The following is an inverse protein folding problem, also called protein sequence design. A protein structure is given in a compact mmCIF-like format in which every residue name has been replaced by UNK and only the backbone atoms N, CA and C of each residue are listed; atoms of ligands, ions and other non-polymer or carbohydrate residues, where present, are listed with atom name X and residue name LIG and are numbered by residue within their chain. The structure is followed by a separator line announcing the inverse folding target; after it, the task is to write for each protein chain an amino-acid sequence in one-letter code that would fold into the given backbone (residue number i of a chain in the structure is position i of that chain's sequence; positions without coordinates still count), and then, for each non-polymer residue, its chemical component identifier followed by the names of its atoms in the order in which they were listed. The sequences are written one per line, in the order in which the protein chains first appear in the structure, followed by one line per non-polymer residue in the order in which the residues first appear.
data_IF_790430677864
#
_entry.id   IF_790430677864
#
_cell.length_a   1.000
_cell.length_b   1.000
_cell.length_c   1.000
_cell.angle_alpha   90.00
_cell.angle_beta   90.00
_cell.angle_gamma   90.00
#
_symmetry.space_group_name_H-M   'P 1'
#
loop_
_entity.id
_entity.type
_entity.pdbx_description
1 polymer ?
#
# COMPACT_ATOMS: atom_id res chain seq x y z
N UNK A 1 -1.77 -14.24 -18.28
CA UNK A 1 -1.98 -13.90 -18.22
C UNK A 1 -1.98 -12.23 -18.05
N UNK A 2 -1.83 -12.43 -18.16
CA UNK A 2 -1.99 -10.83 -18.09
C UNK A 2 -1.93 -10.20 -17.26
N UNK A 3 -0.88 -9.43 -17.01
CA UNK A 3 -0.87 -9.10 -15.73
C UNK A 3 -1.46 -8.05 -16.26
N UNK A 4 -2.63 -7.38 -15.85
CA UNK A 4 -3.37 -6.08 -15.71
C UNK A 4 -2.39 -4.82 -14.82
N UNK A 5 -2.08 -3.82 -15.78
CA UNK A 5 -1.64 -3.08 -14.81
C UNK A 5 -2.79 -2.16 -14.00
N UNK A 6 -1.93 -2.08 -12.84
CA UNK A 6 -2.94 -1.79 -11.56
C UNK A 6 -3.10 -0.13 -11.34
N UNK A 7 -3.91 0.38 -11.59
CA UNK A 7 -4.04 1.86 -11.56
C UNK A 7 -3.33 1.97 -10.15
N UNK A 8 -3.11 3.87 -10.11
CA UNK A 8 -2.57 4.02 -8.93
C UNK A 8 -4.61 4.16 -7.95
N UNK A 9 -5.85 4.63 -8.73
CA UNK A 9 -6.80 4.83 -8.18
C UNK A 9 -7.29 3.13 -7.69
N UNK A 10 -7.15 2.48 -8.41
CA UNK A 10 -6.88 0.83 -7.31
C UNK A 10 -6.54 0.71 -6.39
N UNK A 11 -5.08 1.46 -6.42
CA UNK A 11 -3.83 1.00 -5.42
C UNK A 11 -4.99 2.05 -4.20
N UNK A 12 -5.38 3.04 -4.41
CA UNK A 12 -5.74 3.79 -3.27
C UNK A 12 -7.66 3.31 -3.02
N UNK A 13 -7.96 2.35 -3.69
CA UNK A 13 -9.24 2.11 -3.07
C UNK A 13 -8.42 0.76 -2.22
N UNK A 14 -7.80 0.00 -2.84
CA UNK A 14 -7.38 -1.35 -1.98
C UNK A 14 -7.24 -1.02 -0.37
N UNK A 15 -5.99 0.30 -0.82
CA UNK A 15 -5.49 0.83 0.69
C UNK A 15 -6.63 1.42 1.79
N UNK A 16 -7.79 2.36 1.13
CA UNK A 16 -8.98 2.54 1.80
C UNK A 16 -9.62 1.23 2.60
N UNK A 17 -9.78 -0.01 1.53
CA UNK A 17 -10.38 -0.89 2.17
C UNK A 17 -9.65 -1.28 3.08
N UNK A 18 -8.42 -1.90 2.62
CA UNK A 18 -7.85 -2.56 4.12
C UNK A 18 -7.65 -2.06 5.40
N UNK A 19 -7.18 -0.27 5.38
CA UNK A 19 -7.63 0.59 6.45
C UNK A 19 -8.56 0.60 7.38
N UNK A 20 -9.87 0.41 6.64
CA UNK A 20 -11.25 0.87 6.95
C UNK A 20 -11.61 -0.87 7.47
N UNK A 21 -11.22 -1.76 7.07
CA UNK A 21 -11.14 -3.38 7.69
C UNK A 21 -10.18 -3.57 8.40
N UNK A 22 -9.02 -2.63 9.05
CA UNK A 22 -8.28 -3.28 9.60
C UNK A 22 -8.86 -2.64 11.61
N UNK A 23 -8.22 -3.92 12.71
CA UNK A 23 -9.03 -3.47 13.77
C UNK A 23 -8.41 -2.12 14.52
N UNK A 24 -8.78 -1.59 15.52
CA UNK A 24 -8.49 -0.41 15.85
C UNK A 24 -7.12 -0.08 15.97
N UNK A 25 -6.40 -0.80 16.47
CA UNK A 25 -5.10 -0.53 16.51
C UNK A 25 -4.09 -1.25 16.02
N UNK A 26 -4.64 -1.48 14.72
CA UNK A 26 -3.52 -2.16 13.43
C UNK A 26 -4.16 -1.31 12.23
N UNK A 27 -4.05 0.08 12.18
CA UNK A 27 -4.01 0.72 11.05
C UNK A 27 -2.48 1.28 10.39
N UNK A 28 -1.91 1.80 11.71
CA UNK A 28 -0.88 2.15 10.77
C UNK A 28 -0.03 0.27 10.10
N UNK A 29 0.39 -0.60 11.16
CA UNK A 29 0.68 -1.72 10.61
C UNK A 29 0.12 -1.92 9.26
N UNK A 30 -1.41 -1.75 9.16
CA UNK A 30 -1.75 -2.41 7.37
C UNK A 30 -1.16 -1.33 6.66
N UNK A 31 -1.00 -0.17 6.94
CA UNK A 31 -0.39 1.12 5.86
C UNK A 31 0.50 0.28 5.33
N UNK A 32 1.62 -0.09 6.41
CA UNK A 32 3.17 -0.37 6.63
C UNK A 32 3.03 -2.16 5.48
N UNK A 33 1.87 -2.89 5.59
CA UNK A 33 1.82 -4.29 4.68
C UNK A 33 1.23 -3.47 3.33
N UNK A 34 0.41 -2.72 3.15
CA UNK A 34 0.48 -1.94 2.03
C UNK A 34 1.36 -1.78 1.24
N UNK A 35 1.77 -0.87 1.69
CA UNK A 35 3.40 -0.69 1.00
C UNK A 35 4.81 -1.65 1.11
N UNK A 36 4.49 -2.88 1.70
CA UNK A 36 5.43 -4.07 1.25
C UNK A 36 4.43 -4.60 0.74
N UNK A 37 3.21 -4.49 0.55
CA UNK A 37 2.94 -5.63 -0.91
C UNK A 37 2.90 -4.66 -2.20
N UNK A 38 2.75 -3.60 -2.03
CA UNK A 38 2.35 -3.16 -3.72
C UNK A 38 3.93 -2.37 -3.50
N UNK A 39 4.72 -2.13 -2.97
CA UNK A 39 5.13 -1.34 -3.29
C UNK A 39 6.79 -1.62 -4.52
N UNK A 40 6.65 -2.76 -4.77
CA UNK A 40 7.82 -2.39 -6.09
C UNK A 40 6.51 -2.01 -7.51
N UNK A 41 5.66 -2.60 -7.52
CA UNK A 41 4.45 -1.92 -8.34
C UNK A 41 4.82 -0.10 -8.45
N UNK A 42 4.41 -0.10 -7.18
CA UNK A 42 4.32 1.60 -6.91
C UNK A 42 5.84 2.63 -7.10
N UNK A 43 6.90 1.85 -7.49
CA UNK A 43 8.19 2.19 -7.75
C UNK A 43 8.13 2.59 -9.48
N UNK A 44 7.87 1.19 -9.66
CA UNK A 44 8.47 0.31 -11.23
C UNK A 44 7.17 1.47 -11.89
N UNK A 45 5.83 1.86 -11.56
CA UNK A 45 5.01 3.21 -12.19
C UNK A 45 5.54 4.49 -11.69
N UNK A 46 6.37 4.80 -11.00
CA UNK A 46 6.57 6.23 -10.37
C UNK A 46 5.13 6.39 -9.78
N UNK A 47 4.60 5.88 -9.11
CA UNK A 47 3.14 6.60 -8.60
C UNK A 47 3.77 7.22 -7.36
N UNK A 48 3.09 8.20 -6.95
CA UNK A 48 3.04 8.99 -5.65
C UNK A 48 2.50 8.67 -4.69
N UNK A 49 3.18 8.39 -3.21
CA UNK A 49 2.74 8.08 -2.41
C UNK A 49 1.57 9.10 -1.93
N UNK A 50 1.70 10.19 -1.98
CA UNK A 50 1.15 11.28 -1.69
C UNK A 50 -0.46 10.96 -2.19
N UNK A 51 -0.53 10.62 -3.42
CA UNK A 51 -1.46 11.00 -4.56
C UNK A 51 -2.20 9.68 -4.07
N UNK A 52 -1.85 8.96 -3.57
CA UNK A 52 -2.26 7.38 -3.01
C UNK A 52 -3.14 7.54 -1.90
N UNK A 53 -2.66 8.23 -0.82
CA UNK A 53 -3.31 8.51 0.49
C UNK A 53 -4.24 9.62 0.19
N UNK A 54 -4.10 10.50 -0.80
CA UNK A 54 -5.42 11.36 -1.47
C UNK A 54 -6.24 10.82 -1.59
N UNK A 55 -5.86 9.90 -2.84
CA UNK A 55 -6.79 9.59 -3.43
C UNK A 55 -7.46 8.54 -2.40
N UNK A 56 -7.29 7.72 -1.77
CA UNK A 56 -7.58 6.83 -0.63
C UNK A 56 -8.58 7.91 0.43
N UNK A 57 -8.58 9.06 0.76
CA UNK A 57 -9.34 9.69 1.53
C UNK A 57 -8.61 9.56 2.81
N UNK A 58 -7.89 8.95 3.10
CA UNK A 58 -7.29 9.00 4.70
C UNK A 58 -6.50 10.19 4.62
N UNK A 59 -6.11 10.35 6.02
CA UNK A 59 -4.86 11.89 6.36
C UNK A 59 -3.83 11.73 5.82
N UNK A 60 -3.54 12.64 5.28
CA UNK A 60 -2.23 13.06 4.42
C UNK A 60 -0.85 12.59 5.27
N UNK A 61 -1.46 12.70 6.78
CA UNK A 61 0.04 12.27 7.58
C UNK A 61 0.21 10.74 7.05
N UNK A 62 -0.44 9.89 7.11
CA UNK A 62 -0.20 8.81 6.85
C UNK A 62 1.25 8.67 5.58
N UNK A 63 0.75 9.69 4.46
CA UNK A 63 1.71 9.12 3.58
C UNK A 63 3.80 8.90 4.02
N UNK A 64 3.79 9.35 5.35
CA UNK A 64 5.15 8.91 6.08
C UNK A 64 5.49 7.57 6.29
N UNK A 65 3.63 6.81 6.46
CA UNK A 65 3.69 5.76 6.96
C UNK A 65 3.62 4.93 5.77
N UNK A 66 3.07 5.26 4.49
CA UNK A 66 3.61 4.36 3.46
C UNK A 66 4.52 4.21 2.61
N UNK A 67 5.20 5.45 2.68
CA UNK A 67 6.71 6.08 2.38
C UNK A 67 7.22 4.50 3.35
N UNK A 68 7.70 4.49 4.05
CA UNK A 68 8.15 3.59 4.91
C UNK A 68 7.45 1.96 4.54
N UNK A 69 6.80 1.72 4.51
CA UNK A 69 6.28 0.37 3.64
C UNK A 69 6.38 0.25 2.90
N UNK A 70 7.05 0.89 1.64
CA UNK A 70 7.34 0.75 0.27
C UNK A 70 8.56 0.96 0.54
N UNK A 71 9.32 1.62 1.12
CA UNK A 71 10.91 1.23 1.30
C UNK A 71 10.93 0.25 1.62
N UNK A 72 10.76 -0.54 2.68
CA UNK A 72 10.71 -1.83 2.98
C UNK A 72 10.21 -2.76 2.24
N UNK A 73 10.05 -2.62 1.30
CA UNK A 73 9.35 -3.33 0.36
C UNK A 73 10.54 -4.11 -0.65
N UNK A 74 11.92 -3.40 -0.42
CA UNK A 74 12.99 -3.83 -1.29
C UNK A 74 13.73 -4.61 -0.32
N UNK A 75 13.44 -4.81 1.17
CA UNK A 75 13.78 -6.01 1.96
C UNK A 75 13.66 -6.96 2.54
N UNK A 76 12.01 -7.06 2.65
CA UNK A 76 11.01 -7.71 3.02
C UNK A 76 10.41 -7.85 1.84
N UNK A 77 9.43 -9.55 2.38
CA UNK A 77 7.94 -9.66 1.65
C UNK A 77 6.90 -10.08 2.70
N UNK A 78 5.99 -10.07 2.06
CA UNK A 78 5.11 -10.87 3.06
C UNK A 78 4.80 -12.34 3.24
N UNK A 79 4.40 -12.95 4.04
CA UNK A 79 4.93 -14.10 4.43
C UNK A 79 4.02 -14.79 3.67
N UNK A 80 4.20 -16.23 3.23
CA UNK A 80 3.68 -17.05 2.11
C UNK A 80 2.14 -17.47 1.73
N UNK A 81 1.74 -17.42 3.07
CA UNK A 81 -0.03 -17.65 2.80
C UNK A 81 -0.33 -16.64 2.05
N UNK A 82 0.42 -15.73 2.29
CA UNK A 82 -0.11 -14.77 0.88
C UNK A 82 0.06 -15.03 -0.46
N UNK A 83 0.87 -15.58 -0.63
CA UNK A 83 1.37 -15.67 -1.97
C UNK A 83 0.99 -17.15 -2.79
N UNK A 84 0.79 -18.05 -1.74
CA UNK A 84 0.68 -19.42 -2.76
C UNK A 84 0.59 -19.60 -3.19
#
# INVERSE_FOLDING_TARGET
MELELITIEKLAEILKNQYEESLKNEQVVNIHLFGIKYGEIIKKYSYSASKIIELSGLNKSYKTELSKGIRLSKFVKLKNEYSD
#
